data_IF_948853642571
#
_entry.id   IF_948853642571
#
_cell.length_a   1.000
_cell.length_b   1.000
_cell.length_c   1.000
_cell.angle_alpha   90.00
_cell.angle_beta   90.00
_cell.angle_gamma   90.00
#
_symmetry.space_group_name_H-M   'P 1'
#
loop_
_entity.id
_entity.type
_entity.pdbx_description
1 polymer ?
#
# COMPACT_ATOMS: atom_id res chain seq x y z
N UNK A 1 -0.32 -1.20 15.97
CA UNK A 1 -1.47 -1.07 15.18
C UNK A 1 -1.35 -2.30 14.08
N UNK A 2 -3.30 -2.28 13.97
CA UNK A 2 -3.30 -3.07 12.53
C UNK A 2 -3.47 -2.47 11.83
N UNK A 3 -3.49 -2.52 10.40
CA UNK A 3 -3.75 -2.22 9.25
C UNK A 3 -4.82 -1.48 9.43
N UNK A 4 -4.75 -0.60 8.47
CA UNK A 4 -6.62 0.39 8.52
C UNK A 4 -6.82 0.84 7.09
N UNK A 5 -8.37 0.80 6.85
CA UNK A 5 -8.86 1.13 5.56
C UNK A 5 -9.35 2.62 6.06
N UNK A 6 -9.51 3.10 5.24
CA UNK A 6 -10.09 4.86 5.50
C UNK A 6 -11.70 4.21 5.56
N UNK A 7 -12.82 5.12 6.25
CA UNK A 7 -14.24 4.91 6.06
C UNK A 7 -14.75 5.53 4.50
N UNK A 8 -13.99 6.39 3.58
CA UNK A 8 -14.41 7.16 2.64
C UNK A 8 -14.07 5.54 1.59
N UNK A 9 -12.69 5.04 1.68
CA UNK A 9 -12.65 4.12 0.66
C UNK A 9 -13.85 3.34 0.14
N UNK A 10 -14.60 2.55 1.01
CA UNK A 10 -15.54 1.40 0.59
C UNK A 10 -16.67 2.58 -0.38
N UNK A 11 -16.63 3.78 -0.12
CA UNK A 11 -17.48 4.49 -0.70
C UNK A 11 -17.16 4.96 -1.96
N UNK A 12 -16.09 5.75 -1.96
CA UNK A 12 -14.60 5.66 -3.32
C UNK A 12 -14.74 4.93 -4.37
N UNK A 13 -14.46 3.15 -3.37
CA UNK A 13 -14.73 2.19 -4.36
C UNK A 13 -16.46 1.80 -5.31
N UNK A 14 -17.31 2.11 -4.53
CA UNK A 14 -18.75 1.64 -4.96
C UNK A 14 -18.95 3.21 -5.85
N UNK A 15 -18.18 3.89 -5.87
CA UNK A 15 -18.62 5.38 -6.54
C UNK A 15 -17.51 5.36 -7.89
N UNK A 16 -16.80 4.31 -8.30
CA UNK A 16 -15.65 3.70 -9.09
C UNK A 16 -14.77 4.97 -9.35
N UNK A 17 -14.33 5.70 -7.80
CA UNK A 17 -13.50 6.21 -8.03
C UNK A 17 -11.80 5.43 -7.97
N UNK A 18 -12.36 4.35 -7.55
CA UNK A 18 -11.14 3.30 -7.37
C UNK A 18 -11.10 2.39 -8.52
N UNK A 19 -10.46 2.29 -10.14
CA UNK A 19 -10.17 1.05 -10.68
C UNK A 19 -8.68 0.52 -10.53
N UNK A 20 -8.96 -0.58 -9.81
CA UNK A 20 -7.49 -1.03 -9.73
C UNK A 20 -7.13 -1.87 -10.62
N UNK A 21 -7.72 -1.90 -11.87
CA UNK A 21 -7.55 -2.43 -13.38
C UNK A 21 -6.42 -1.78 -14.03
N UNK A 22 -6.69 0.00 -14.00
CA UNK A 22 -6.08 0.61 -15.02
C UNK A 22 -5.62 2.04 -14.01
N UNK A 23 -5.69 2.48 -12.93
CA UNK A 23 -5.74 3.33 -12.16
C UNK A 23 -4.25 3.48 -12.01
N UNK A 24 -3.21 4.27 -11.35
CA UNK A 24 -2.04 3.96 -10.91
C UNK A 24 -1.84 4.16 -9.38
N UNK A 25 -1.55 3.54 -9.00
CA UNK A 25 -1.14 3.46 -7.03
C UNK A 25 0.10 3.85 -6.57
N UNK A 26 0.07 4.35 -5.64
CA UNK A 26 1.57 4.63 -5.05
C UNK A 26 1.10 4.19 -3.66
N UNK A 27 3.10 3.59 -3.27
CA UNK A 27 3.04 3.14 -1.99
C UNK A 27 4.34 4.02 -1.22
N UNK A 28 3.54 5.29 -0.58
CA UNK A 28 4.43 6.09 0.50
C UNK A 28 4.58 5.49 1.37
N UNK A 29 6.05 5.68 2.41
CA UNK A 29 6.51 5.13 3.66
C UNK A 29 6.12 6.40 4.62
N UNK A 30 6.28 6.17 5.75
CA UNK A 30 6.25 6.81 6.83
C UNK A 30 7.35 6.64 8.31
N UNK A 31 7.85 7.31 9.12
CA UNK A 31 8.46 7.39 10.07
C UNK A 31 7.37 7.28 11.12
N UNK A 32 6.15 7.91 11.19
CA UNK A 32 5.00 8.23 11.94
C UNK A 32 3.76 8.02 11.37
N UNK A 33 2.60 7.17 11.80
CA UNK A 33 1.83 7.39 11.12
C UNK A 33 1.22 8.88 11.34
N UNK A 34 0.51 9.64 9.95
CA UNK A 34 0.00 10.90 9.88
C UNK A 34 -1.63 10.62 9.73
N UNK A 35 -1.93 9.57 9.58
CA UNK A 35 -3.77 9.36 9.30
C UNK A 35 -3.98 8.68 10.62
N UNK A 36 -5.79 8.67 9.97
CA UNK A 36 -6.53 8.12 11.19
C UNK A 36 -7.46 7.59 10.05
N UNK A 37 -8.36 6.90 10.68
CA UNK A 37 -9.99 6.13 9.96
C UNK A 37 -11.01 7.18 9.00
N UNK A 38 -10.23 8.67 9.43
CA UNK A 38 -11.53 9.94 8.95
C UNK A 38 -10.50 10.07 7.74
N UNK A 39 -9.29 9.98 7.80
CA UNK A 39 -8.43 10.57 6.12
C UNK A 39 -9.06 10.34 4.90
N UNK A 40 -8.64 10.93 3.89
CA UNK A 40 -9.17 10.95 2.46
C UNK A 40 -7.95 11.07 1.54
N UNK A 41 -7.01 11.52 2.05
CA UNK A 41 -5.88 11.90 0.85
C UNK A 41 -4.73 11.52 1.26
N UNK A 42 -3.36 11.21 0.37
CA UNK A 42 -1.99 11.35 1.04
C UNK A 42 -2.05 12.39 1.20
N UNK A 43 -0.77 12.54 2.52
CA UNK A 43 -0.01 13.96 3.20
C UNK A 43 1.63 13.68 3.43
N UNK A 44 2.19 14.48 3.17
CA UNK A 44 3.30 14.45 2.87
C UNK A 44 3.89 14.31 4.80
N UNK A 45 3.13 14.32 5.46
CA UNK A 45 3.50 14.61 6.94
C UNK A 45 3.91 13.35 7.81
N UNK A 46 5.41 13.69 7.98
CA UNK A 46 6.03 12.11 8.91
C UNK A 46 6.89 11.11 7.75
N UNK A 47 6.47 11.49 6.39
CA UNK A 47 7.15 11.03 5.00
C UNK A 47 8.87 10.62 5.84
N UNK A 48 9.16 9.19 5.42
CA UNK A 48 10.25 8.82 5.22
C UNK A 48 10.92 9.60 4.66
N UNK A 49 12.44 9.91 4.65
CA UNK A 49 13.68 10.66 3.86
C UNK A 49 14.69 9.46 3.58
N UNK A 50 15.63 9.68 3.17
CA UNK A 50 16.44 8.89 2.92
C UNK A 50 17.34 8.86 1.76
N UNK A 51 18.39 7.93 1.53
CA UNK A 51 18.80 7.79 -0.36
C UNK A 51 18.07 6.54 -0.69
N UNK A 52 17.85 7.19 -1.84
CA UNK A 52 16.95 6.16 -2.90
C UNK A 52 15.51 5.97 -2.24
N UNK A 53 14.62 7.15 -1.44
CA UNK A 53 13.62 7.48 -1.31
C UNK A 53 13.31 9.09 -2.21
N UNK A 54 12.18 8.68 -2.43
CA UNK A 54 11.93 10.26 -3.16
C UNK A 54 10.16 10.34 -2.49
N UNK A 55 9.83 11.49 -2.19
CA UNK A 55 8.19 11.92 -1.44
C UNK A 55 7.51 11.52 -2.90
N UNK A 56 6.22 10.72 -2.02
CA UNK A 56 4.94 9.98 -2.84
C UNK A 56 5.67 8.46 -3.11
N UNK A 57 6.64 8.02 -2.33
CA UNK A 57 6.85 6.95 -2.64
C UNK A 57 7.49 5.76 -4.26
N UNK A 58 6.87 4.79 -4.13
CA UNK A 58 7.05 4.34 -5.78
C UNK A 58 5.54 3.88 -5.74
N UNK A 59 5.20 3.97 -7.76
CA UNK A 59 4.62 3.30 -8.18
C UNK A 59 4.65 1.86 -7.99
N UNK A 60 3.30 1.53 -7.86
CA UNK A 60 3.13 0.19 -7.56
C UNK A 60 2.25 -0.18 -8.84
N UNK A 61 3.28 -1.83 -9.28
CA UNK A 61 2.73 -2.41 -10.46
C UNK A 61 2.64 -3.79 -10.34
N UNK A 62 1.64 -4.36 -11.56
CA UNK A 62 1.70 -5.62 -11.35
C UNK A 62 0.40 -5.57 -10.56
N UNK A 63 -0.73 -5.06 -10.82
CA UNK A 63 -2.20 -4.32 -10.46
C UNK A 63 -2.70 -6.20 -10.91
N UNK A 64 -3.40 -6.94 -10.22
CA UNK A 64 -4.20 -7.86 -10.08
C UNK A 64 -5.09 -7.49 -9.60
N UNK A 65 -6.58 -7.97 -9.75
CA UNK A 65 -7.77 -7.94 -9.74
C UNK A 65 -8.02 -9.45 -10.11
N UNK A 66 -8.31 -10.41 -9.05
CA UNK A 66 -8.76 -11.52 -8.95
C UNK A 66 -9.86 -11.77 -8.12
N UNK A 67 -10.37 -13.33 -8.41
CA UNK A 67 -11.40 -13.93 -7.44
C UNK A 67 -10.82 -15.06 -7.08
N UNK A 68 -10.92 -15.37 -5.59
CA UNK A 68 -10.36 -16.72 -5.13
C UNK A 68 -11.59 -17.41 -4.59
N UNK A 69 -12.04 -18.29 -4.93
CA UNK A 69 -13.39 -18.77 -4.27
C UNK A 69 -14.73 -17.56 -4.40
N UNK A 70 -15.01 -17.39 -3.26
CA UNK A 70 -16.29 -15.93 -2.63
C UNK A 70 -15.27 -14.92 -2.34
N UNK A 71 -14.45 -14.65 -2.61
CA UNK A 71 -13.24 -13.62 -2.10
C UNK A 71 -12.63 -12.80 -3.39
N UNK A 72 -12.98 -11.23 -3.61
CA UNK A 72 -12.60 -10.68 -4.38
C UNK A 72 -11.47 -10.42 -4.10
N UNK A 73 -10.47 -10.53 -4.61
CA UNK A 73 -8.50 -9.80 -4.29
C UNK A 73 -8.14 -8.73 -4.92
N UNK A 74 -7.15 -7.93 -4.59
CA UNK A 74 -6.48 -7.00 -5.50
C UNK A 74 -5.11 -7.27 -4.57
N UNK A 75 -4.59 -7.31 -5.42
CA UNK A 75 -2.74 -7.54 -4.96
C UNK A 75 -2.26 -6.66 -6.38
N UNK A 76 -0.45 -6.62 -5.96
CA UNK A 76 0.42 -5.86 -6.39
C UNK A 76 1.91 -6.61 -6.33
N UNK A 77 2.68 -6.16 -7.13
CA UNK A 77 3.92 -6.53 -7.54
C UNK A 77 4.73 -5.93 -6.20
N UNK A 78 5.59 -6.83 -5.11
CA UNK A 78 6.27 -6.47 -4.45
C UNK A 78 7.28 -5.00 -4.64
N UNK A 79 7.45 -4.29 -3.73
CA UNK A 79 7.69 -3.02 -3.14
C UNK A 79 8.96 -2.66 -3.13
N UNK A 80 10.30 -2.42 -4.35
CA UNK A 80 11.27 -2.20 -3.51
C UNK A 80 12.07 -0.91 -3.48
N UNK A 81 12.97 -0.80 -2.96
CA UNK A 81 13.80 0.19 -2.74
C UNK A 81 15.29 -0.76 -2.70
N UNK A 82 16.18 0.88 -3.01
CA UNK A 82 17.59 -0.09 -3.17
C UNK A 82 18.18 -0.65 -3.66
N UNK A 83 17.67 -0.75 -5.17
CA UNK A 83 18.06 -2.06 -6.12
C UNK A 83 17.93 -0.89 -7.68
N UNK A 84 19.06 -0.79 -8.25
CA UNK A 84 20.98 -1.49 -7.87
C UNK A 84 21.17 -0.49 -6.51
N UNK A 85 20.86 1.08 -6.79
CA UNK A 85 21.64 1.59 -6.08
C UNK A 85 20.92 1.42 -4.12
N UNK A 86 21.74 1.32 -3.33
CA UNK A 86 22.05 0.71 -1.95
C UNK A 86 21.07 1.65 -1.58
N UNK A 87 19.96 1.66 -0.56
CA UNK A 87 19.08 2.96 -0.08
C UNK A 87 19.67 2.60 1.75
N UNK A 88 19.38 3.76 1.78
CA UNK A 88 19.21 3.91 3.91
C UNK A 88 18.11 4.97 3.95
N UNK A 89 17.23 4.15 4.57
CA UNK A 89 16.03 4.80 5.71
C UNK A 89 15.71 4.14 6.36
N UNK A 90 14.15 4.52 7.23
CA UNK A 90 13.55 3.75 8.22
C UNK A 90 11.85 4.17 7.74
N UNK A 91 11.39 3.05 8.17
CA UNK A 91 10.04 3.40 7.86
C UNK A 91 8.96 2.81 8.87
N UNK A 92 8.02 2.63 9.48
CA UNK A 92 6.98 2.22 10.62
C UNK A 92 5.88 1.96 9.98
N UNK A 93 5.41 2.52 9.05
CA UNK A 93 4.13 2.85 8.02
C UNK A 93 4.20 2.87 6.76
N UNK A 94 3.14 2.39 6.03
CA UNK A 94 3.17 2.89 4.86
C UNK A 94 1.56 3.28 4.14
N UNK A 95 1.26 4.02 3.18
CA UNK A 95 -0.07 3.96 2.67
C UNK A 95 0.28 3.58 1.22
N UNK A 96 -1.01 3.10 0.84
CA UNK A 96 -1.19 3.03 -0.44
C UNK A 96 -2.01 3.87 -0.89
N UNK A 97 -2.22 4.87 -2.31
CA UNK A 97 -2.76 6.14 -2.60
C UNK A 97 -3.37 5.54 -4.11
N UNK A 98 -4.37 6.10 -4.45
CA UNK A 98 -4.59 6.49 -5.73
C UNK A 98 -4.59 7.56 -6.41
N UNK A 99 -3.35 7.47 -6.95
CA UNK A 99 -2.14 8.50 -7.62
C UNK A 99 -3.36 9.35 -9.06
N UNK A 100 -3.76 8.82 -9.45
CA UNK A 100 -4.30 8.77 -10.93
C UNK A 100 -6.07 9.73 -9.94
N UNK A 101 -6.61 9.54 -9.17
CA UNK A 101 -7.61 10.10 -8.73
C UNK A 101 -7.88 10.98 -7.26
N UNK A 102 -6.85 12.15 -7.35
CA UNK A 102 -6.67 13.20 -6.42
C UNK A 102 -6.20 12.42 -5.36
N UNK A 103 -5.34 11.22 -5.65
CA UNK A 103 -4.23 11.41 -4.35
C UNK A 103 -4.91 10.33 -3.24
N UNK A 104 -6.01 9.72 -3.74
CA UNK A 104 -7.45 8.85 -2.25
C UNK A 104 -6.53 8.18 -1.67
N UNK A 105 -7.12 8.00 -0.38
CA UNK A 105 -6.35 6.93 0.21
C UNK A 105 -6.84 5.46 -0.23
N UNK A 106 -6.17 4.32 0.08
CA UNK A 106 -6.77 2.61 0.06
C UNK A 106 -6.36 2.28 0.98
N UNK A 107 -5.49 2.20 1.54
CA UNK A 107 -4.80 1.71 2.59
C UNK A 107 -3.66 2.14 3.92
N UNK A 108 -4.12 2.14 4.82
CA UNK A 108 -2.31 2.29 5.60
C UNK A 108 -2.03 0.80 6.57
N UNK A 109 -1.13 0.89 6.25
CA UNK A 109 -0.08 -0.13 6.41
C UNK A 109 0.51 -0.09 7.59
N UNK A 110 0.93 -0.78 8.18
CA UNK A 110 1.17 -0.89 9.91
C UNK A 110 2.25 -1.85 9.92
N UNK A 111 3.62 -1.69 9.84
CA UNK A 111 5.01 -2.97 9.74
C UNK A 111 5.28 -3.18 11.11
N UNK A 112 4.16 -3.08 12.24
CA UNK A 112 4.86 -3.52 13.64
C UNK A 112 5.97 -2.68 14.08
N UNK A 113 6.18 -1.29 14.21
CA UNK A 113 7.30 -1.10 14.55
C UNK A 113 8.38 -0.54 13.34
N UNK A 114 9.86 0.06 13.89
CA UNK A 114 10.42 0.63 12.69
C UNK A 114 11.16 -0.48 11.74
N UNK A 115 11.43 -0.58 10.54
CA UNK A 115 11.86 -1.19 9.48
C UNK A 115 12.80 -0.28 9.26
N UNK A 116 14.04 -0.95 8.78
CA UNK A 116 15.26 0.30 8.24
C UNK A 116 16.64 -0.82 7.79
N UNK A 117 16.87 0.00 7.03
CA UNK A 117 17.51 -0.26 5.93
C UNK A 117 18.92 0.41 5.67
N UNK A 118 20.37 -0.18 5.81
CA UNK A 118 21.58 0.72 5.42
C UNK A 118 21.84 0.45 4.81
N UNK A 119 22.83 0.93 3.78
CA UNK A 119 23.12 0.64 2.33
C UNK A 119 22.92 -0.81 1.52
N UNK A 120 21.50 -0.79 2.02
CA UNK A 120 20.81 -2.35 1.30
C UNK A 120 19.27 -2.17 0.79
N UNK A 121 18.66 -3.17 0.78
CA UNK A 121 17.51 -3.31 0.14
C UNK A 121 16.07 -3.01 0.81
N UNK A 122 15.12 -2.26 1.09
CA UNK A 122 13.88 -1.92 1.43
C UNK A 122 12.84 -2.59 0.65
N UNK A 123 12.20 -3.91 1.06
CA UNK A 123 11.30 -4.38 0.48
C UNK A 123 9.76 -4.58 1.23
N UNK A 124 8.74 -3.91 0.70
CA UNK A 124 7.42 -4.17 0.90
C UNK A 124 6.65 -5.17 0.05
N UNK A 125 6.49 -6.87 1.30
CA UNK A 125 5.76 -8.01 0.24
C UNK A 125 4.68 -7.55 0.65
N UNK A 126 3.79 -7.82 -0.20
CA UNK A 126 2.11 -8.19 -0.54
C UNK A 126 1.85 -9.53 -0.83
N UNK A 127 0.94 -10.00 -0.04
CA UNK A 127 0.76 -11.49 0.02
C UNK A 127 0.00 -11.82 -1.20
N UNK A 128 0.22 -12.52 -1.93
CA UNK A 128 -0.21 -13.31 -3.26
C UNK A 128 -1.60 -14.05 -3.19
N UNK A 129 -2.20 -13.64 -3.75
CA UNK A 129 -4.35 -14.29 -3.06
C UNK A 129 -3.67 -16.36 -4.28
N UNK A 130 -3.53 -16.89 -3.47
CA UNK A 130 -3.18 -18.14 -4.24
C UNK A 130 -4.24 -19.26 -3.61
N UNK A 131 -4.77 -19.64 -5.12
CA UNK A 131 -5.73 -20.65 -4.96
C UNK A 131 -5.54 -21.87 -4.35
N UNK A 132 -7.04 -21.94 -3.45
CA UNK A 132 -6.79 -22.75 -1.76
C UNK A 132 -6.21 -22.13 -0.71
N UNK A 133 -6.24 -20.94 -0.62
CA UNK A 133 -6.36 -20.73 0.94
C UNK A 133 -7.62 -19.57 0.69
N UNK A 134 -9.03 -20.14 1.23
CA UNK A 134 -10.34 -19.75 1.23
C UNK A 134 -10.40 -18.07 2.66
N UNK A 135 -8.71 -18.29 3.12
CA UNK A 135 -8.52 -16.92 3.96
C UNK A 135 -8.69 -15.23 3.14
N UNK A 136 -9.17 -14.44 3.25
CA UNK A 136 -8.70 -13.33 2.49
C UNK A 136 -7.34 -12.93 3.40
N UNK A 137 -6.55 -13.55 4.36
CA UNK A 137 -5.60 -13.48 4.97
C UNK A 137 -4.27 -12.95 3.90
N UNK A 138 -4.57 -13.49 2.57
CA UNK A 138 -3.23 -13.82 1.39
C UNK A 138 -3.69 -12.59 0.49
N UNK A 139 -4.41 -11.39 0.80
CA UNK A 139 -4.53 -10.36 -0.68
C UNK A 139 -4.18 -8.94 0.28
N UNK A 140 -3.40 -8.42 -0.42
CA UNK A 140 -3.86 -6.69 0.27
C UNK A 140 -5.03 -6.32 0.54
N UNK A 141 -6.40 -6.32 -0.15
CA UNK A 141 -7.36 -6.10 -0.24
C UNK A 141 -8.19 -7.58 -0.54
N UNK A 142 -9.43 -7.54 0.58
CA UNK A 142 -10.30 -8.65 -0.37
C UNK A 142 -11.66 -8.39 0.61
N UNK A 143 -12.71 -8.70 -0.78
CA UNK A 143 -14.25 -8.31 -0.37
C UNK A 143 -14.73 -9.53 -0.05
N UNK A 144 -15.18 -10.43 0.29
CA UNK A 144 -16.24 -11.52 1.06
C UNK A 144 -18.12 -11.09 1.40
N UNK A 145 -18.19 -12.16 0.07
CA UNK A 145 -19.76 -12.45 0.62
C UNK A 145 -20.09 -12.75 1.02
#
# INVERSE_FOLDING_TARGET
>A
MANIVPYAFPVELLSANHNFASDTFKLALYTANPYTTASTVYVVTSETTGTEYSAGGNTLSGNAVSNVADIATVDFTDSVWGSPTPATFSAAYGTIYNSSDTNKLVVILDFSGTKSCSNGTFTVTYPSPTSGSPSGADALLSITS
#
